data_IF_440987661974
#
_entry.id   IF_440987661974
#
_cell.length_a   1.000
_cell.length_b   1.000
_cell.length_c   1.000
_cell.angle_alpha   90.00
_cell.angle_beta   90.00
_cell.angle_gamma   90.00
#
_symmetry.space_group_name_H-M   'P 1'
#
loop_
_entity.id
_entity.type
_entity.pdbx_description
1 polymer ?
#
# COMPACT_ATOMS: atom_id res chain seq x y z
N UNK A 1 -1.91 23.58 -25.00
CA UNK A 1 -2.48 22.20 -24.26
C UNK A 1 -2.26 21.57 -25.73
N UNK A 2 -1.04 20.60 -25.67
CA UNK A 2 -1.00 19.83 -27.04
C UNK A 2 -1.95 18.40 -26.58
N UNK A 3 -3.15 17.81 -26.63
CA UNK A 3 -3.75 16.82 -26.59
C UNK A 3 -3.13 16.02 -27.12
N UNK A 4 -2.62 14.81 -25.69
CA UNK A 4 -1.74 13.79 -26.41
C UNK A 4 -2.74 12.71 -27.14
N UNK A 5 -2.37 12.56 -28.67
CA UNK A 5 -3.44 11.17 -29.45
C UNK A 5 -2.99 10.06 -27.94
N UNK A 6 -4.29 9.52 -28.06
CA UNK A 6 -5.17 8.67 -27.22
C UNK A 6 -4.82 7.19 -27.86
N UNK A 7 -4.83 5.63 -27.22
CA UNK A 7 -5.48 4.78 -27.97
C UNK A 7 -6.15 4.25 -26.94
N UNK A 8 -6.74 3.01 -27.48
CA UNK A 8 -7.46 1.93 -26.08
C UNK A 8 -6.38 1.49 -25.51
N UNK A 9 -6.25 0.44 -24.50
CA UNK A 9 -5.75 0.07 -23.83
C UNK A 9 -6.06 -1.45 -24.25
N UNK A 10 -7.45 -1.71 -24.26
CA UNK A 10 -8.01 -3.11 -24.00
C UNK A 10 -8.11 -3.75 -22.66
N UNK A 11 -8.05 -2.98 -21.33
CA UNK A 11 -8.28 -3.24 -20.39
C UNK A 11 -9.41 -2.26 -19.95
N UNK A 12 -10.55 -2.75 -19.58
CA UNK A 12 -11.56 -1.82 -19.56
C UNK A 12 -11.57 -0.73 -18.15
N UNK A 13 -10.63 -1.19 -16.97
CA UNK A 13 -10.86 -0.37 -15.62
C UNK A 13 -9.46 0.56 -16.52
N UNK A 14 -8.69 0.39 -16.87
CA UNK A 14 -7.66 1.52 -17.65
C UNK A 14 -8.49 2.31 -18.57
N UNK A 15 -9.32 2.07 -19.46
CA UNK A 15 -9.56 2.39 -20.55
C UNK A 15 -8.63 3.37 -21.58
N UNK A 16 -8.72 4.22 -22.15
CA UNK A 16 -7.97 4.81 -23.02
C UNK A 16 -6.52 5.39 -22.46
N UNK A 17 -5.52 5.45 -23.29
CA UNK A 17 -3.72 5.57 -22.76
C UNK A 17 -3.52 6.33 -24.02
N UNK A 18 -1.96 6.90 -23.35
CA UNK A 18 -1.35 7.89 -24.48
C UNK A 18 -0.71 6.59 -25.57
N UNK A 19 -1.10 7.33 -27.15
CA UNK A 19 -0.65 6.25 -27.80
C UNK A 19 0.81 5.53 -27.78
N UNK A 20 1.60 6.33 -27.15
CA UNK A 20 2.80 6.05 -26.67
C UNK A 20 3.11 5.26 -25.96
N UNK A 21 2.18 4.87 -24.63
CA UNK A 21 2.20 4.27 -24.01
C UNK A 21 1.79 2.62 -24.32
N UNK A 22 2.30 1.91 -23.07
CA UNK A 22 1.98 0.40 -23.79
C UNK A 22 0.99 -0.32 -22.25
N UNK A 23 0.78 -1.80 -22.24
CA UNK A 23 0.34 -2.55 -20.85
C UNK A 23 1.35 -3.45 -20.96
N UNK A 24 1.48 -3.73 -19.70
CA UNK A 24 2.09 -5.02 -19.19
C UNK A 24 1.53 -5.80 -17.81
N UNK A 25 1.75 -7.20 -17.90
CA UNK A 25 1.12 -7.84 -16.65
C UNK A 25 2.27 -8.06 -15.75
N UNK A 26 1.83 -7.95 -14.73
CA UNK A 26 2.74 -8.34 -13.71
C UNK A 26 3.88 -9.46 -13.50
N UNK A 27 3.46 -9.99 -13.74
CA UNK A 27 3.99 -11.61 -13.79
C UNK A 27 5.53 -11.31 -14.49
N UNK A 28 5.76 -10.11 -16.07
CA UNK A 28 6.90 -10.01 -16.28
C UNK A 28 7.73 -9.05 -15.64
N UNK A 29 7.46 -8.30 -14.54
CA UNK A 29 7.97 -7.19 -14.12
C UNK A 29 9.01 -7.79 -12.38
N UNK A 30 8.67 -8.71 -11.98
CA UNK A 30 9.44 -9.25 -11.14
C UNK A 30 10.35 -11.10 -11.60
N UNK A 31 11.42 -11.25 -10.75
CA UNK A 31 12.24 -12.42 -10.79
C UNK A 31 11.68 -13.70 -10.29
N UNK A 32 10.79 -13.51 -9.20
CA UNK A 32 9.88 -14.78 -8.50
C UNK A 32 9.02 -14.13 -7.34
N UNK A 33 8.21 -14.87 -6.75
CA UNK A 33 7.91 -15.09 -5.81
C UNK A 33 7.52 -15.71 -4.49
N UNK A 34 7.55 -15.39 -3.52
CA UNK A 34 7.60 -16.42 -2.27
C UNK A 34 6.48 -15.64 -0.97
N UNK A 35 5.98 -16.73 -0.14
CA UNK A 35 5.54 -16.72 0.64
C UNK A 35 6.56 -16.37 1.84
N UNK A 36 6.29 -15.27 3.29
CA UNK A 36 6.92 -15.38 4.50
C UNK A 36 6.56 -16.64 5.34
N UNK A 37 6.78 -16.58 7.11
CA UNK A 37 6.48 -17.39 7.53
C UNK A 37 5.79 -16.57 8.46
N UNK A 38 4.64 -17.22 9.55
CA UNK A 38 4.19 -17.31 10.63
C UNK A 38 5.16 -17.49 11.64
N UNK A 39 4.70 -16.15 12.39
CA UNK A 39 5.45 -15.88 13.91
C UNK A 39 4.40 -15.58 14.86
N UNK A 40 5.20 -16.22 15.34
CA UNK A 40 3.84 -16.71 16.84
C UNK A 40 3.87 -15.19 17.59
N UNK A 41 2.93 -14.48 18.04
CA UNK A 41 2.82 -13.23 18.80
C UNK A 41 3.78 -13.50 20.09
N UNK A 42 4.16 -14.34 20.45
CA UNK A 42 4.69 -14.06 21.93
C UNK A 42 6.53 -13.44 21.45
N UNK A 43 6.91 -13.41 20.22
CA UNK A 43 7.97 -12.85 19.46
C UNK A 43 7.38 -11.21 18.77
N UNK A 44 6.12 -10.65 18.77
CA UNK A 44 5.96 -9.35 18.36
C UNK A 44 6.33 -9.01 19.69
N UNK A 45 6.94 -7.25 19.46
CA UNK A 45 8.01 -6.64 19.71
C UNK A 45 7.59 -5.16 19.61
N UNK A 46 7.42 -4.34 20.75
CA UNK A 46 7.72 -2.79 20.65
C UNK A 46 8.98 -2.36 20.46
N UNK A 47 9.87 -3.01 20.38
CA UNK A 47 11.20 -2.36 20.65
C UNK A 47 11.81 -2.06 19.62
N UNK A 48 12.15 -0.20 19.21
CA UNK A 48 12.39 -0.05 18.68
C UNK A 48 13.69 -0.20 17.59
N UNK A 49 14.51 -1.19 17.79
CA UNK A 49 15.93 -2.02 17.44
C UNK A 49 15.31 -3.12 17.06
N UNK A 50 14.22 -3.97 16.81
CA UNK A 50 13.64 -5.36 16.95
C UNK A 50 13.22 -5.14 15.48
N UNK A 51 13.63 -6.08 14.73
CA UNK A 51 13.40 -6.02 12.90
C UNK A 51 11.67 -5.70 13.05
N UNK A 52 11.61 -5.07 11.21
CA UNK A 52 10.62 -4.73 11.24
C UNK A 52 9.16 -6.37 10.76
N UNK A 53 8.16 -6.43 10.75
CA UNK A 53 7.55 -7.56 10.68
C UNK A 53 5.88 -7.10 10.04
N UNK A 54 6.23 -7.39 8.64
CA UNK A 54 4.90 -7.02 7.96
C UNK A 54 4.10 -8.34 7.98
N UNK A 55 2.29 -7.67 8.58
CA UNK A 55 1.31 -8.28 8.34
C UNK A 55 -0.08 -8.11 7.62
N UNK A 56 -0.42 -8.61 7.49
CA UNK A 56 -1.93 -7.90 6.54
C UNK A 56 -2.04 -6.66 6.93
N UNK A 57 -1.97 -6.02 7.77
CA UNK A 57 -2.16 -4.84 8.86
C UNK A 57 -1.96 -3.14 7.72
N UNK A 58 -2.11 -2.56 7.63
CA UNK A 58 -1.37 -1.13 7.48
C UNK A 58 -0.14 -1.09 7.28
N UNK A 59 0.01 -0.82 8.65
CA UNK A 59 1.55 -0.55 9.10
C UNK A 59 2.19 -1.91 9.69
N UNK A 60 3.18 -2.25 9.73
CA UNK A 60 4.19 -3.41 10.36
C UNK A 60 4.20 -3.02 11.34
N UNK A 61 4.35 -4.56 11.80
CA UNK A 61 4.71 -4.07 13.41
C UNK A 61 5.98 -4.27 13.48
N UNK A 62 6.53 -5.32 15.32
CA UNK A 62 8.59 -5.09 15.01
C UNK A 62 8.17 -6.41 15.66
N UNK A 63 9.48 -7.56 15.38
CA UNK A 63 9.35 -8.52 16.33
C UNK A 63 11.17 -9.10 16.47
N UNK A 64 11.24 -9.48 17.61
CA UNK A 64 12.95 -10.30 17.82
C UNK A 64 12.60 -11.80 17.71
N UNK A 65 12.02 -12.51 16.55
CA UNK A 65 12.02 -13.94 15.98
C UNK A 65 13.14 -13.87 14.93
N UNK A 66 14.46 -14.38 15.41
CA UNK A 66 15.88 -14.76 15.29
C UNK A 66 15.50 -15.79 14.15
N UNK A 67 14.96 -17.05 14.00
CA UNK A 67 14.96 -18.14 13.41
C UNK A 67 14.03 -17.92 11.89
N UNK A 68 13.80 -16.50 11.18
CA UNK A 68 13.36 -16.16 10.26
C UNK A 68 14.76 -16.53 9.22
N UNK A 69 14.06 -16.85 7.87
CA UNK A 69 14.84 -17.59 7.22
C UNK A 69 15.53 -16.74 6.64
N UNK A 70 17.11 -16.77 6.30
CA UNK A 70 17.91 -15.34 6.24
C UNK A 70 17.49 -15.10 4.57
N UNK A 71 17.20 -16.09 3.31
CA UNK A 71 16.89 -15.78 1.89
C UNK A 71 15.27 -15.39 1.70
N UNK A 72 14.73 -15.60 3.03
CA UNK A 72 13.24 -14.83 3.08
C UNK A 72 13.40 -13.36 3.29
N UNK A 73 14.76 -12.36 4.32
CA UNK A 73 14.28 -11.10 4.96
C UNK A 73 14.11 -10.50 3.08
N UNK A 74 13.65 -9.60 3.36
CA UNK A 74 13.26 -8.18 2.83
C UNK A 74 14.17 -7.20 2.01
N UNK A 75 14.77 -7.42 0.73
CA UNK A 75 15.76 -6.63 -0.06
C UNK A 75 15.43 -5.30 -0.78
N UNK A 76 16.24 -4.46 -1.30
CA UNK A 76 15.84 -3.38 -1.91
C UNK A 76 14.44 -3.07 -3.02
N UNK A 77 14.89 -4.19 -3.82
CA UNK A 77 14.01 -4.82 -5.06
C UNK A 77 12.99 -5.37 -4.58
N UNK A 78 12.20 -5.52 -3.23
CA UNK A 78 10.97 -6.63 -2.69
C UNK A 78 10.14 -5.66 -2.95
N UNK A 79 8.88 -5.79 -3.26
CA UNK A 79 7.75 -5.25 -2.88
C UNK A 79 6.57 -6.58 -1.91
N UNK A 80 6.04 -6.22 -1.66
CA UNK A 80 4.79 -6.75 -0.37
C UNK A 80 3.27 -6.99 -1.05
N UNK A 81 2.77 -8.21 -0.85
CA UNK A 81 1.34 -8.16 -1.66
C UNK A 81 0.99 -8.68 -0.46
N UNK A 82 -0.20 -8.38 0.51
CA UNK A 82 -1.19 -8.95 0.37
C UNK A 82 -1.99 -9.98 0.17
N UNK A 83 -2.36 -11.34 1.18
CA UNK A 83 -2.71 -12.34 0.24
C UNK A 83 -4.33 -12.49 0.96
N UNK A 84 -4.56 -11.38 2.42
CA UNK A 84 -5.95 -11.69 2.36
C UNK A 84 -6.56 -10.78 3.03
N UNK A 85 -7.98 -10.01 3.17
CA UNK A 85 -8.39 -9.20 3.54
C UNK A 85 -8.13 -8.19 2.49
N UNK A 86 -7.89 -6.58 2.81
CA UNK A 86 -7.61 -5.67 2.12
C UNK A 86 -5.84 -6.28 1.07
N UNK A 87 -6.13 -5.94 -0.42
CA UNK A 87 -4.86 -5.95 -1.07
C UNK A 87 -3.98 -4.79 -0.99
N UNK A 88 -3.16 -4.85 0.10
CA UNK A 88 -2.35 -3.71 0.55
C UNK A 88 -0.68 -4.47 -0.22
N UNK A 89 -0.15 -3.12 -0.92
CA UNK A 89 1.23 -3.30 -1.44
C UNK A 89 1.77 -2.54 -0.78
N UNK A 90 2.80 -3.30 -0.03
CA UNK A 90 4.25 -2.43 0.74
C UNK A 90 5.17 -2.39 -0.24
N UNK A 91 5.97 -0.92 -0.05
CA UNK A 91 7.59 -0.95 -0.24
C UNK A 91 7.94 -1.47 1.25
N UNK A 92 9.14 -2.51 1.75
CA UNK A 92 9.33 -2.77 2.10
C UNK A 92 10.81 -2.18 2.93
N UNK A 93 11.40 -2.05 3.85
CA UNK A 93 12.65 -1.54 4.08
C UNK A 93 13.70 -2.96 4.48
N UNK A 94 14.35 -2.52 3.90
CA UNK A 94 15.10 -3.82 3.79
C UNK A 94 15.48 -4.78 5.31
N UNK A 95 15.68 -5.76 4.83
CA UNK A 95 15.95 -6.73 6.40
C UNK A 95 15.02 -7.02 7.41
N UNK A 96 13.49 -6.69 6.65
CA UNK A 96 12.41 -7.01 7.28
C UNK A 96 11.68 -8.22 6.96
N UNK A 97 10.90 -9.00 8.14
CA UNK A 97 10.47 -10.10 7.92
C UNK A 97 8.63 -9.56 7.69
N UNK A 98 8.12 -11.13 7.10
CA UNK A 98 6.73 -10.67 6.63
C UNK A 98 5.86 -12.06 6.64
N UNK A 99 4.89 -11.98 6.95
CA UNK A 99 4.66 -13.54 7.62
C UNK A 99 3.57 -14.05 6.36
N UNK A 100 2.74 -15.19 6.15
CA UNK A 100 2.86 -16.20 5.29
C UNK A 100 1.44 -15.47 4.59
N UNK A 101 0.88 -14.78 5.39
CA UNK A 101 -0.23 -13.66 4.99
C UNK A 101 0.42 -12.92 3.45
N UNK A 102 1.50 -13.02 3.43
CA UNK A 102 2.07 -11.78 2.33
C UNK A 102 2.74 -12.65 1.79
N UNK A 103 2.60 -12.37 -0.14
CA UNK A 103 3.89 -12.42 -1.13
C UNK A 103 4.62 -11.71 -1.28
N UNK A 104 5.91 -11.88 -0.90
CA UNK A 104 7.29 -11.07 -1.34
C UNK A 104 7.46 -11.52 -3.42
N UNK A 105 7.40 -10.04 -3.93
CA UNK A 105 8.00 -10.28 -5.05
C UNK A 105 8.91 -9.40 -4.99
N UNK A 106 10.18 -10.24 -5.88
CA UNK A 106 11.45 -9.30 -5.94
C UNK A 106 11.81 -8.93 -7.52
N UNK A 107 11.62 -7.11 -7.62
CA UNK A 107 11.56 -6.71 -8.70
C UNK A 107 12.54 -7.04 -9.76
N UNK A 108 12.60 -6.79 -10.70
CA UNK A 108 13.82 -6.67 -11.87
C UNK A 108 14.59 -5.45 -11.81
N UNK A 109 15.82 -5.43 -11.67
CA UNK A 109 16.43 -4.31 -11.25
C UNK A 109 16.21 -2.89 -12.36
N UNK A 110 15.70 -2.68 -13.04
CA UNK A 110 15.11 -1.85 -14.17
C UNK A 110 14.04 -1.35 -13.98
N UNK A 111 13.51 -2.15 -12.74
CA UNK A 111 11.42 -1.79 -12.93
C UNK A 111 11.55 -0.38 -11.94
N UNK A 112 11.08 0.59 -12.39
CA UNK A 112 10.34 1.22 -11.03
C UNK A 112 9.28 0.51 -9.81
N UNK A 113 10.08 0.42 -8.94
CA UNK A 113 8.74 -0.33 -8.19
C UNK A 113 7.56 0.30 -7.55
N UNK A 114 7.99 1.96 -6.99
CA UNK A 114 7.01 3.05 -6.56
C UNK A 114 5.76 3.24 -7.97
N UNK A 115 6.72 3.47 -8.99
CA UNK A 115 5.09 3.15 -10.21
C UNK A 115 4.18 1.85 -9.93
N UNK A 116 4.79 0.89 -10.43
CA UNK A 116 4.52 -0.87 -10.23
C UNK A 116 3.52 -0.53 -8.85
N UNK A 117 3.64 -0.16 -7.79
CA UNK A 117 2.96 -0.22 -6.34
C UNK A 117 1.57 0.82 -7.04
N UNK A 118 1.79 1.97 -7.29
CA UNK A 118 0.62 3.02 -7.85
C UNK A 118 -0.25 2.14 -8.87
N UNK A 119 0.53 1.70 -9.60
CA UNK A 119 -0.15 1.11 -11.08
C UNK A 119 -0.84 -0.16 -10.53
N UNK A 120 -0.33 -1.28 -9.48
CA UNK A 120 -1.05 -1.99 -9.10
C UNK A 120 -2.29 -1.56 -8.10
N UNK A 121 -1.71 -0.61 -7.50
CA UNK A 121 -3.37 0.27 -6.25
C UNK A 121 -4.65 0.01 -7.18
N UNK A 122 -4.22 0.59 -8.24
CA UNK A 122 -5.28 1.09 -9.05
C UNK A 122 -5.99 0.10 -10.07
N UNK A 123 -5.24 -1.01 -10.55
CA UNK A 123 -5.14 -2.45 -10.75
C UNK A 123 -6.50 -3.81 -9.56
N UNK A 124 -6.38 -3.39 -8.61
CA UNK A 124 -6.97 -3.91 -7.81
C UNK A 124 -8.05 -3.50 -7.17
N UNK A 125 -8.00 -2.12 -7.11
CA UNK A 125 -9.39 -1.01 -6.83
C UNK A 125 -10.36 -1.53 -8.15
N UNK A 126 -10.25 -2.27 -8.99
CA UNK A 126 -11.30 -2.19 -10.12
C UNK A 126 -12.09 -3.82 -9.81
N UNK A 127 -11.03 -4.76 -9.26
CA UNK A 127 -11.33 -5.74 -8.97
C UNK A 127 -11.91 -6.28 -7.97
N UNK A 128 -12.15 -5.41 -6.60
CA UNK A 128 -12.35 -5.07 -5.38
C UNK A 128 -14.24 -4.46 -5.25
N UNK A 129 -14.26 -3.35 -6.41
CA UNK A 129 -15.37 -3.07 -6.39
C UNK A 129 -16.61 -4.72 -6.95
N UNK A 130 -16.31 -4.97 -7.56
CA UNK A 130 -17.16 -6.37 -8.17
C UNK A 130 -17.01 -7.96 -7.26
N UNK A 131 -16.41 -7.96 -6.22
CA UNK A 131 -16.44 -8.88 -5.25
C UNK A 131 -16.92 -8.60 -3.79
N UNK A 132 -17.50 -9.77 -3.67
CA UNK A 132 -18.77 -9.34 -2.09
C UNK A 132 -18.24 -10.33 -1.41
N UNK A 133 -16.81 -10.82 -1.72
CA UNK A 133 -16.49 -12.04 -0.93
C UNK A 133 -14.71 -11.52 -0.63
N UNK A 134 -14.36 -11.60 0.43
CA UNK A 134 -12.34 -11.31 0.27
C UNK A 134 -12.04 -12.63 -0.10
N UNK A 135 -11.70 -12.19 -1.19
CA UNK A 135 -10.96 -12.86 -1.60
C UNK A 135 -9.53 -13.34 -1.74
N UNK A 136 -8.92 -14.70 -1.49
CA UNK A 136 -7.38 -14.51 -1.64
C UNK A 136 -6.88 -14.15 -2.39
N UNK A 137 -6.22 -13.13 -2.58
CA UNK A 137 -5.03 -12.80 -3.30
C UNK A 137 -4.06 -13.87 -3.68
N UNK A 138 -4.13 -14.80 -4.39
CA UNK A 138 -3.04 -15.67 -5.03
C UNK A 138 -1.77 -15.23 -5.59
N UNK A 139 -0.71 -16.02 -5.86
CA UNK A 139 0.11 -15.45 -6.89
C UNK A 139 0.15 -15.65 -8.16
N UNK A 140 -0.58 -15.96 -8.06
CA UNK A 140 -1.60 -16.22 -9.85
C UNK A 140 -2.33 -15.14 -10.27
N UNK A 141 -3.27 -14.71 -8.79
CA UNK A 141 -3.97 -13.75 -9.17
C UNK A 141 -3.16 -12.29 -9.29
N UNK A 142 -2.30 -11.98 -8.57
CA UNK A 142 -1.03 -11.05 -8.62
C UNK A 142 -0.69 -10.91 -10.09
N UNK A 143 -0.16 -12.14 -10.55
CA UNK A 143 0.78 -12.34 -11.76
C UNK A 143 -0.14 -11.75 -13.28
N UNK A 144 -1.70 -12.18 -12.71
CA UNK A 144 -2.36 -11.49 -14.07
C UNK A 144 -3.05 -10.01 -14.03
N UNK A 145 -2.43 -9.11 -13.21
CA UNK A 145 -2.86 -7.76 -12.64
C UNK A 145 -1.92 -7.00 -14.05
N UNK A 146 -2.72 -6.12 -15.07
CA UNK A 146 -2.14 -5.79 -15.85
C UNK A 146 -2.15 -4.11 -15.76
N UNK A 147 -1.25 -3.21 -15.68
CA UNK A 147 -0.83 -2.13 -15.85
C UNK A 147 -0.25 -1.01 -16.81
N UNK A 148 -1.00 0.01 -17.29
CA UNK A 148 -0.44 1.10 -17.78
C UNK A 148 1.32 0.92 -17.66
N UNK A 149 1.91 1.58 -18.70
CA UNK A 149 3.40 1.11 -18.91
C UNK A 149 4.24 2.01 -20.07
N UNK A 150 3.82 3.41 -19.26
CA UNK A 150 4.94 4.57 -19.74
C UNK A 150 6.32 3.92 -20.02
N UNK A 151 7.33 5.56 -20.32
CA UNK A 151 8.79 5.27 -20.21
C UNK A 151 9.16 5.66 -19.43
N UNK A 152 10.40 4.94 -19.12
CA UNK A 152 11.21 5.35 -17.45
C UNK A 152 10.99 6.71 -16.82
N UNK A 153 11.41 7.67 -17.77
CA UNK A 153 11.23 8.89 -17.65
C UNK A 153 10.12 9.29 -17.25
N UNK A 154 8.94 8.92 -17.86
CA UNK A 154 7.40 9.37 -17.73
C UNK A 154 7.18 9.07 -16.41
N UNK A 155 7.37 7.48 -15.83
CA UNK A 155 7.24 7.03 -14.89
C UNK A 155 7.75 7.66 -13.88
N UNK A 156 9.06 7.92 -13.68
CA UNK A 156 9.38 9.17 -12.58
C UNK A 156 8.99 10.39 -12.81
N UNK A 157 8.45 10.91 -13.57
CA UNK A 157 7.58 12.23 -13.10
C UNK A 157 6.24 11.88 -12.94
N UNK A 158 5.54 10.88 -12.91
CA UNK A 158 4.09 10.55 -12.54
C UNK A 158 4.43 10.01 -11.29
N UNK A 159 5.95 9.25 -10.54
CA UNK A 159 6.17 8.82 -9.21
C UNK A 159 5.89 10.46 -8.69
N UNK A 160 7.02 10.82 -8.92
CA UNK A 160 7.13 12.21 -8.26
C UNK A 160 5.72 13.52 -7.88
N UNK A 161 5.05 13.10 -8.85
CA UNK A 161 3.72 14.27 -8.64
C UNK A 161 2.95 13.12 -7.52
N UNK A 162 2.81 11.92 -7.59
CA UNK A 162 1.92 11.13 -6.84
C UNK A 162 2.39 11.42 -5.44
N UNK A 163 3.64 10.86 -5.45
CA UNK A 163 4.22 11.18 -4.25
C UNK A 163 4.03 12.79 -3.49
N UNK A 164 4.34 13.85 -4.17
CA UNK A 164 4.09 14.69 -3.48
C UNK A 164 2.61 15.55 -3.45
N UNK A 165 1.90 15.10 -4.05
CA UNK A 165 0.58 15.23 -3.92
C UNK A 165 -0.58 14.03 -2.73
N UNK A 166 -0.53 12.85 -3.04
CA UNK A 166 -0.51 12.06 -1.82
C UNK A 166 0.27 12.64 -0.06
N UNK A 167 1.17 12.85 -0.10
CA UNK A 167 1.90 13.44 1.12
C UNK A 167 1.00 14.21 1.60
N UNK A 168 0.97 15.34 0.63
CA UNK A 168 -0.37 16.60 0.95
C UNK A 168 -1.35 16.23 1.59
N UNK A 169 -2.32 15.13 0.61
CA UNK A 169 -3.51 14.70 1.17
C UNK A 169 -3.35 14.05 2.22
N UNK A 170 -2.67 13.31 2.64
CA UNK A 170 -2.16 12.30 3.90
C UNK A 170 -2.07 13.73 5.11
N UNK A 171 -1.12 14.62 4.78
CA UNK A 171 -0.95 15.84 5.92
C UNK A 171 -2.41 16.58 6.06
N UNK A 172 -3.38 16.44 4.88
CA UNK A 172 -4.46 16.94 5.01
C UNK A 172 -5.64 16.43 6.08
N UNK A 173 -5.48 15.07 5.87
CA UNK A 173 -6.41 14.21 6.68
C UNK A 173 -5.65 13.83 7.96
N UNK A 174 -4.42 13.51 8.49
CA UNK A 174 -3.93 13.98 9.76
C UNK A 174 -4.27 14.85 10.85
N UNK A 175 -4.06 16.20 10.01
CA UNK A 175 -4.95 17.55 10.47
C UNK A 175 -6.38 17.42 10.63
N UNK A 176 -7.06 16.91 9.86
CA UNK A 176 -8.52 17.04 10.30
C UNK A 176 -9.08 15.84 11.14
N UNK A 177 -8.22 14.73 10.77
CA UNK A 177 -8.56 13.75 12.06
C UNK A 177 -7.95 14.37 13.56
N UNK A 178 -7.33 15.17 13.79
CA UNK A 178 -6.77 15.70 14.97
C UNK A 178 -7.80 17.05 15.64
N UNK A 179 -8.01 17.81 14.47
CA UNK A 179 -9.34 18.48 14.87
C UNK A 179 -10.48 17.70 15.10
N UNK A 180 -10.94 16.84 14.84
CA UNK A 180 -12.06 16.13 15.10
C UNK A 180 -12.03 15.71 16.59
N UNK A 181 -10.79 14.92 16.79
CA UNK A 181 -10.58 14.66 18.51
C UNK A 181 -10.65 15.78 18.80
N UNK A 182 -10.10 16.99 19.14
CA UNK A 182 -10.16 18.17 19.58
C UNK A 182 -11.60 18.20 19.95
N UNK A 183 -12.82 18.69 18.78
CA UNK A 183 -13.90 18.90 19.13
C UNK A 183 -14.52 17.93 19.55
N UNK A 184 -14.21 16.79 19.95
CA UNK A 184 -14.90 15.79 20.70
C UNK A 184 -14.28 15.96 22.01
N UNK A 185 -13.34 16.25 22.06
CA UNK A 185 -13.20 16.61 24.20
C UNK A 185 -13.76 18.02 24.18
N UNK A 186 -13.67 19.04 23.47
CA UNK A 186 -14.36 20.32 23.54
C UNK A 186 -15.74 19.66 24.13
N UNK A 187 -16.64 19.06 22.88
CA UNK A 187 -17.81 18.87 23.19
C UNK A 187 -17.86 18.18 24.60
N UNK A 188 -17.06 17.08 24.82
CA UNK A 188 -16.98 16.61 26.14
C UNK A 188 -17.53 17.74 27.33
N UNK A 189 -16.24 18.48 27.52
CA UNK A 189 -15.98 19.37 28.15
C UNK A 189 -17.47 20.39 28.61
N UNK A 190 -18.34 20.78 27.35
CA UNK A 190 -18.86 21.97 27.63
C UNK A 190 -20.37 20.85 28.38
N UNK A 191 -20.26 19.97 27.93
CA UNK A 191 -21.64 18.89 28.14
C UNK A 191 -21.27 18.81 30.07
N UNK A 192 -20.18 18.21 30.45
CA UNK A 192 -19.43 18.41 31.97
C UNK A 192 -19.53 19.44 32.39
N UNK A 193 -19.27 20.72 31.77
CA UNK A 193 -19.73 22.25 32.79
C UNK A 193 -20.66 22.39 32.75
N UNK A 194 -21.47 22.31 31.72
CA UNK A 194 -23.07 22.62 31.25
C UNK A 194 -23.82 22.01 32.78
N UNK A 195 -23.92 20.46 32.87
CA UNK A 195 -24.46 19.10 33.83
C UNK A 195 -23.79 19.65 34.93
N UNK A 196 -22.71 20.19 35.53
CA UNK A 196 -22.08 20.11 36.56
C UNK A 196 -21.95 21.40 37.31
N UNK A 197 -21.79 22.59 36.82
CA UNK A 197 -21.26 23.62 36.74
C UNK A 197 -22.33 24.94 36.46
N UNK A 198 -23.63 24.32 35.59
CA UNK A 198 -24.73 25.14 35.04
C UNK A 198 -24.38 25.94 33.79
N UNK A 199 -25.68 26.36 33.02
CA UNK A 199 -25.26 27.88 32.47
C UNK A 199 -24.78 28.52 32.96
N UNK A 200 -23.74 29.57 32.69
CA UNK A 200 -23.61 30.87 32.52
C UNK A 200 -24.87 32.02 31.98
N UNK A 201 -25.38 32.56 32.83
CA UNK A 201 -26.17 33.36 32.58
C UNK A 201 -25.50 34.91 32.17
N UNK A 202 -25.31 35.12 30.70
CA UNK A 202 -24.95 36.69 30.78
C UNK A 202 -25.76 37.53 30.62
#
# INVERSE_FOLDING_TARGET
>A
DMSREMKESGIDWIGSIPKSWNTIKFKYLHGGMNTGEGIDKNFWSNEPTDRLFYTAGINPIRTNYEDFPEWKYTKENDLLLARNGTPYIYIPYPNACYTDHIIRATMNASVNKRFVQYGLQCSIASVVVDSVSLATWSASLWNKQVIAWPSAEEQERIVSFLDEKCAHIDSVLEKTRNSIEEYKKLKQAVITQAVTKGIKND
#
